data_IF_084746201961
#
_entry.id   IF_084746201961
#
_cell.length_a   1.000
_cell.length_b   1.000
_cell.length_c   1.000
_cell.angle_alpha   90.00
_cell.angle_beta   90.00
_cell.angle_gamma   90.00
#
_symmetry.space_group_name_H-M   'P 1'
#
loop_
_entity.id
_entity.type
_entity.pdbx_description
1 polymer ?
#
# COMPACT_ATOMS: atom_id res chain seq x y z
N UNK A 1 -18.72 -40.53 8.35
CA UNK A 1 -18.25 -40.57 7.53
C UNK A 1 -18.06 -40.28 6.33
N UNK A 2 -19.32 -39.09 6.06
CA UNK A 2 -19.37 -38.71 4.68
C UNK A 2 -18.79 -37.32 4.64
N UNK A 3 -18.73 -36.63 5.39
CA UNK A 3 -18.55 -34.97 5.20
C UNK A 3 -16.67 -35.05 4.95
N UNK A 4 -15.33 -35.97 5.10
CA UNK A 4 -14.67 -36.04 5.07
C UNK A 4 -14.21 -36.30 3.72
N UNK A 5 -15.18 -37.35 3.04
CA UNK A 5 -14.73 -37.49 1.07
C UNK A 5 -15.08 -36.41 0.59
N UNK A 6 -16.62 -35.34 0.73
CA UNK A 6 -17.10 -34.54 0.28
C UNK A 6 -15.81 -32.76 -0.02
N UNK A 7 -15.39 -33.04 1.63
CA UNK A 7 -14.48 -31.76 1.20
C UNK A 7 -12.47 -32.18 0.83
N UNK A 8 -12.29 -33.21 0.64
CA UNK A 8 -11.61 -33.76 -0.20
C UNK A 8 -11.68 -33.49 -1.77
N UNK A 9 -13.00 -33.91 -2.09
CA UNK A 9 -13.18 -33.70 -4.32
C UNK A 9 -13.58 -32.22 -3.90
N UNK A 10 -13.83 -31.21 -3.29
CA UNK A 10 -13.61 -29.89 -3.36
C UNK A 10 -12.60 -29.08 -3.32
N UNK A 11 -11.64 -29.82 -2.26
CA UNK A 11 -10.51 -28.94 -2.39
C UNK A 11 -9.28 -29.53 -3.84
N UNK A 12 -9.60 -30.43 -4.26
CA UNK A 12 -9.14 -31.23 -5.52
C UNK A 12 -9.55 -30.30 -6.80
N UNK A 13 -10.68 -30.34 -6.74
CA UNK A 13 -11.18 -28.87 -7.93
C UNK A 13 -10.74 -27.67 -7.59
N UNK A 14 -10.91 -27.12 -7.14
CA UNK A 14 -10.00 -25.77 -6.59
C UNK A 14 -8.54 -25.55 -6.51
N UNK A 15 -7.91 -26.81 -6.06
CA UNK A 15 -6.59 -26.76 -7.05
C UNK A 15 -6.46 -27.13 -8.30
N UNK A 16 -7.29 -27.53 -8.62
CA UNK A 16 -7.36 -28.17 -10.32
C UNK A 16 -7.55 -26.77 -11.10
N UNK A 17 -8.60 -25.82 -10.63
CA UNK A 17 -8.55 -24.74 -11.66
C UNK A 17 -7.89 -23.58 -11.09
N UNK A 18 -7.32 -23.87 -9.85
CA UNK A 18 -5.97 -22.81 -9.43
C UNK A 18 -4.38 -23.52 -10.80
N UNK A 19 -4.68 -24.45 -10.58
CA UNK A 19 -3.55 -25.05 -11.62
C UNK A 19 -3.46 -24.76 -13.12
N UNK A 20 -4.99 -24.60 -13.50
CA UNK A 20 -5.11 -24.28 -14.76
C UNK A 20 -4.93 -22.77 -15.29
N UNK A 21 -5.61 -22.30 -14.21
CA UNK A 21 -5.22 -20.83 -14.18
C UNK A 21 -3.85 -20.25 -14.54
N UNK A 22 -2.53 -20.89 -13.73
CA UNK A 22 -1.49 -20.41 -13.69
C UNK A 22 -0.90 -21.13 -15.42
N UNK A 23 -1.35 -22.02 -15.46
CA UNK A 23 -0.89 -22.60 -16.68
C UNK A 23 -0.65 -21.64 -17.62
N UNK A 24 -1.34 -20.87 -17.67
CA UNK A 24 -1.80 -19.54 -19.31
C UNK A 24 -0.89 -18.45 -18.90
N UNK A 25 -0.50 -18.36 -18.21
CA UNK A 25 0.48 -16.59 -17.59
C UNK A 25 1.80 -17.41 -18.04
N UNK A 26 2.64 -16.93 -18.76
CA UNK A 26 4.28 -16.70 -19.38
C UNK A 26 4.80 -16.72 -18.30
N UNK A 27 5.93 -17.07 -17.74
CA UNK A 27 7.46 -17.08 -17.25
C UNK A 27 7.84 -15.67 -17.73
N UNK A 28 8.20 -14.97 -16.19
CA UNK A 28 9.06 -13.50 -16.84
C UNK A 28 10.70 -14.29 -17.14
N UNK A 29 10.95 -13.36 -18.15
CA UNK A 29 12.11 -13.19 -18.17
C UNK A 29 12.80 -12.65 -17.29
N UNK A 30 14.51 -12.27 -16.76
CA UNK A 30 14.84 -12.04 -16.03
C UNK A 30 15.09 -10.58 -16.09
N UNK A 31 15.01 -10.02 -17.65
CA UNK A 31 14.61 -8.62 -17.96
C UNK A 31 13.38 -8.31 -17.58
N UNK A 32 12.07 -8.71 -17.75
CA UNK A 32 10.84 -8.41 -17.63
C UNK A 32 10.84 -8.53 -15.82
N UNK A 33 11.66 -9.55 -15.22
CA UNK A 33 11.51 -9.55 -13.60
C UNK A 33 12.38 -7.70 -13.10
N UNK A 34 13.26 -7.39 -13.90
CA UNK A 34 13.76 -6.09 -13.36
C UNK A 34 13.28 -5.33 -13.68
N UNK A 35 12.36 -5.02 -15.32
CA UNK A 35 11.84 -3.93 -15.25
C UNK A 35 10.14 -3.53 -14.74
N UNK A 36 10.04 -4.46 -14.47
CA UNK A 36 8.60 -4.99 -13.48
C UNK A 36 8.92 -4.48 -12.37
N UNK A 37 10.09 -4.97 -11.47
CA UNK A 37 10.51 -4.54 -10.14
C UNK A 37 10.94 -2.67 -10.25
N UNK A 38 11.55 -2.03 -11.50
CA UNK A 38 11.66 -0.82 -11.43
C UNK A 38 10.06 0.11 -11.84
N UNK A 39 9.03 -0.48 -12.68
CA UNK A 39 7.59 -0.06 -12.60
C UNK A 39 7.27 0.06 -11.08
N UNK A 40 7.07 -1.22 -10.29
CA UNK A 40 6.78 -1.10 -9.07
C UNK A 40 7.61 -0.02 -8.08
N UNK A 41 8.51 0.57 -7.95
CA UNK A 41 9.33 1.07 -7.48
C UNK A 41 8.79 3.05 -7.88
N UNK A 42 8.72 2.98 -9.43
CA UNK A 42 7.94 4.51 -10.08
C UNK A 42 6.72 4.39 -9.74
N UNK A 43 5.93 3.25 -9.26
CA UNK A 43 4.34 3.58 -8.99
C UNK A 43 4.34 4.07 -7.32
N UNK A 44 5.36 3.43 -6.53
CA UNK A 44 5.24 3.77 -5.23
C UNK A 44 5.48 4.90 -5.05
N UNK A 45 6.45 6.06 -5.92
CA UNK A 45 6.76 6.97 -5.67
C UNK A 45 6.18 7.68 -6.28
N UNK A 46 5.81 7.68 -7.11
CA UNK A 46 4.40 8.17 -7.49
C UNK A 46 3.15 8.44 -6.69
N UNK A 47 2.73 7.37 -6.16
CA UNK A 47 1.83 7.19 -5.26
C UNK A 47 1.96 8.10 -3.69
N UNK A 48 3.70 8.05 -3.08
CA UNK A 48 3.84 8.89 -2.03
C UNK A 48 4.00 10.54 -2.42
N UNK A 49 4.19 10.88 -3.41
CA UNK A 49 4.83 11.94 -4.57
C UNK A 49 3.13 12.59 -4.70
N UNK A 50 1.79 11.79 -5.17
CA UNK A 50 0.51 12.35 -4.89
C UNK A 50 -0.15 12.36 -3.15
N UNK A 51 -0.01 11.32 -2.48
CA UNK A 51 -0.03 11.78 -1.13
C UNK A 51 0.66 12.64 -0.34
N UNK A 52 1.75 13.13 -0.78
CA UNK A 52 2.24 14.12 -0.18
C UNK A 52 2.08 16.02 -0.79
N UNK A 53 1.17 15.78 -2.31
CA UNK A 53 1.02 16.61 -2.93
C UNK A 53 -0.19 17.65 -2.15
N UNK A 54 -1.30 17.05 -1.38
CA UNK A 54 -2.22 17.45 -0.05
C UNK A 54 -1.52 17.95 0.92
N UNK A 55 -1.97 18.95 1.82
CA UNK A 55 -1.59 19.29 3.30
C UNK A 55 -2.25 18.38 3.88
N UNK A 56 -3.06 17.45 3.60
CA UNK A 56 -3.98 16.54 4.49
C UNK A 56 -3.05 15.20 4.74
N UNK A 57 -2.30 14.76 3.32
CA UNK A 57 -1.08 14.08 3.46
C UNK A 57 0.15 13.95 3.77
N UNK A 58 0.41 15.32 3.94
CA UNK A 58 1.94 15.55 4.50
C UNK A 58 1.16 16.01 5.84
N UNK A 59 0.25 16.17 6.71
CA UNK A 59 -0.31 15.94 7.80
C UNK A 59 -0.18 14.40 8.59
N UNK A 60 -0.65 13.75 8.17
CA UNK A 60 -0.78 12.23 7.96
C UNK A 60 0.68 11.62 8.60
N UNK A 61 1.53 12.09 7.56
CA UNK A 61 3.20 11.68 7.90
C UNK A 61 3.36 12.75 9.28
N UNK A 62 3.28 13.86 9.29
CA UNK A 62 3.80 14.76 10.50
C UNK A 62 3.43 14.21 11.89
N UNK A 63 2.30 13.61 12.26
CA UNK A 63 1.48 13.47 12.74
C UNK A 63 2.21 12.04 13.41
N UNK A 64 2.61 11.10 12.66
CA UNK A 64 2.85 9.71 12.81
C UNK A 64 3.74 9.21 14.48
N UNK A 65 4.93 10.85 15.03
CA UNK A 65 5.31 10.73 15.88
C UNK A 65 4.27 10.80 17.10
N UNK A 66 3.33 11.57 17.09
CA UNK A 66 2.26 11.52 18.07
C UNK A 66 1.50 10.34 17.89
N UNK A 67 1.26 9.74 16.70
CA UNK A 67 0.39 8.49 16.93
C UNK A 67 0.95 7.53 17.26
N UNK A 68 1.88 7.33 16.95
CA UNK A 68 3.24 6.13 17.82
C UNK A 68 3.35 6.41 19.23
N UNK A 69 3.60 7.53 20.02
CA UNK A 69 3.37 8.08 21.22
C UNK A 69 1.86 7.85 22.06
N UNK A 70 1.09 7.88 21.28
CA UNK A 70 -0.40 7.64 22.11
C UNK A 70 -0.84 6.27 21.60
N UNK A 71 0.23 5.38 21.05
CA UNK A 71 -0.72 4.00 20.93
C UNK A 71 -1.43 4.07 19.74
N UNK A 72 -2.09 5.18 19.39
CA UNK A 72 -2.61 4.90 18.08
C UNK A 72 -2.46 4.21 16.76
N UNK A 73 -0.82 3.89 16.86
CA UNK A 73 -0.15 3.55 15.70
C UNK A 73 0.69 2.43 16.17
N UNK A 74 1.35 1.18 16.22
CA UNK A 74 2.11 0.59 16.63
C UNK A 74 2.98 0.21 15.96
N UNK A 75 5.15 0.75 16.65
CA UNK A 75 5.34 1.27 15.67
C UNK A 75 6.21 -0.19 15.40
N UNK A 76 6.30 -1.16 15.83
CA UNK A 76 7.06 -2.58 14.71
C UNK A 76 6.93 -3.25 13.40
N UNK A 77 5.36 -2.37 13.36
CA UNK A 77 5.10 -2.97 11.49
C UNK A 77 5.05 -1.79 11.05
N UNK A 78 5.52 -0.25 11.25
CA UNK A 78 5.73 0.66 10.17
C UNK A 78 6.81 1.43 9.62
N UNK A 79 8.04 0.21 9.46
CA UNK A 79 9.38 0.00 9.01
C UNK A 79 9.69 -0.89 8.68
N UNK A 80 10.28 -0.69 7.78
CA UNK A 80 10.65 -2.28 6.48
C UNK A 80 11.78 -3.11 7.42
N UNK A 81 12.74 -2.56 8.53
CA UNK A 81 13.31 -3.00 9.24
C UNK A 81 13.55 -3.06 10.46
N UNK A 82 13.66 -4.08 11.33
CA UNK A 82 13.78 -3.95 13.14
C UNK A 82 14.03 -2.65 13.64
N UNK A 83 12.63 -1.99 14.17
CA UNK A 83 12.74 -0.39 14.60
C UNK A 83 14.10 -0.35 15.58
N UNK A 84 15.03 0.59 15.04
CA UNK A 84 15.77 1.31 15.67
C UNK A 84 15.26 2.42 16.80
N UNK A 85 16.41 3.09 17.45
CA UNK A 85 16.18 4.57 17.90
C UNK A 85 16.76 5.67 17.06
N UNK A 86 17.10 5.08 15.79
CA UNK A 86 17.79 6.07 15.13
C UNK A 86 17.32 6.03 13.89
N UNK A 87 16.12 5.43 13.60
CA UNK A 87 15.25 5.39 12.20
C UNK A 87 13.97 6.53 12.75
N UNK A 88 13.33 6.07 14.35
CA UNK A 88 12.93 6.54 15.00
C UNK A 88 13.12 8.38 15.12
N UNK A 89 14.66 8.65 15.30
CA UNK A 89 15.15 10.15 15.25
C UNK A 89 14.90 10.69 13.73
N UNK A 90 15.65 9.86 12.94
CA UNK A 90 15.74 10.07 11.23
C UNK A 90 14.17 10.47 11.17
N UNK A 91 13.52 9.85 11.43
CA UNK A 91 11.89 9.46 10.89
C UNK A 91 11.48 11.53 11.41
N UNK A 92 11.61 11.68 12.53
CA UNK A 92 11.34 12.96 13.25
C UNK A 92 11.64 14.03 12.42
N UNK A 93 13.37 13.62 12.39
CA UNK A 93 13.91 14.67 11.64
C UNK A 93 13.39 15.08 10.33
N UNK A 94 13.39 13.75 9.63
CA UNK A 94 12.68 13.95 8.06
C UNK A 94 11.25 14.31 8.56
N UNK A 95 10.28 13.89 9.00
CA UNK A 95 9.04 15.03 9.15
C UNK A 95 9.52 16.21 9.56
N UNK A 96 10.15 17.12 10.25
CA UNK A 96 9.69 18.03 10.09
C UNK A 96 10.72 18.89 9.16
N UNK A 97 11.19 18.13 8.12
CA UNK A 97 12.15 18.54 6.67
C UNK A 97 11.15 18.59 6.11
N UNK A 98 9.66 17.89 5.92
CA UNK A 98 8.65 17.70 4.77
C UNK A 98 8.08 18.87 5.43
N UNK A 99 7.52 18.78 6.61
CA UNK A 99 6.87 20.18 6.72
C UNK A 99 7.02 21.68 6.51
N UNK A 100 8.44 21.81 6.77
CA UNK A 100 9.50 22.89 6.52
C UNK A 100 9.27 23.29 4.42
N UNK A 101 9.91 21.88 4.01
CA UNK A 101 9.84 22.21 2.60
C UNK A 101 8.34 22.55 1.80
N UNK A 102 6.91 22.24 2.43
CA UNK A 102 5.58 22.26 1.98
C UNK A 102 5.35 23.80 2.74
N UNK A 103 5.49 24.36 4.02
CA UNK A 103 5.85 25.99 4.01
C UNK A 103 6.40 26.77 2.81
N UNK A 104 7.74 26.33 2.40
CA UNK A 104 8.29 26.50 1.30
C UNK A 104 7.54 27.02 0.29
N UNK A 105 7.18 26.07 -0.43
CA UNK A 105 6.52 25.44 -1.62
C UNK A 105 5.12 26.56 -1.95
N UNK A 106 4.38 26.56 -0.47
CA UNK A 106 3.28 27.24 -0.89
C UNK A 106 3.75 28.81 -0.99
N UNK A 107 4.65 29.76 -0.84
CA UNK A 107 5.37 31.03 -0.83
C UNK A 107 5.63 30.86 -2.65
N UNK A 108 6.24 29.72 -3.30
CA UNK A 108 7.04 29.82 -4.00
C UNK A 108 6.75 29.57 -5.07
N UNK A 109 4.91 29.25 -5.06
CA UNK A 109 3.95 28.97 -6.40
C UNK A 109 4.46 28.14 -7.32
N UNK A 110 3.68 27.81 -8.39
CA UNK A 110 4.11 26.74 -9.72
C UNK A 110 5.73 26.61 -10.06
N UNK A 111 6.53 27.71 -9.72
CA UNK A 111 7.59 27.15 -10.50
C UNK A 111 8.81 26.47 -10.05
N UNK A 112 8.24 25.75 -8.49
CA UNK A 112 9.16 24.82 -8.18
C UNK A 112 8.81 23.63 -7.75
N UNK A 113 7.56 22.99 -8.73
CA UNK A 113 6.88 22.20 -7.59
C UNK A 113 7.62 20.60 -8.25
N UNK A 114 8.41 20.24 -9.17
CA UNK A 114 8.85 19.18 -9.17
C UNK A 114 10.56 19.01 -8.22
N UNK A 115 11.22 19.77 -7.88
CA UNK A 115 12.31 20.27 -7.26
C UNK A 115 11.44 20.04 -5.76
N UNK A 116 10.44 20.99 -5.59
CA UNK A 116 9.82 20.12 -4.57
C UNK A 116 9.27 18.90 -3.92
N UNK A 117 8.50 18.05 -5.18
CA UNK A 117 8.15 16.80 -4.98
C UNK A 117 9.16 15.54 -5.06
N UNK A 118 10.76 16.05 -5.60
CA UNK A 118 11.76 15.58 -5.50
C UNK A 118 12.37 15.56 -3.86
N UNK A 119 12.30 16.62 -3.31
CA UNK A 119 13.16 16.92 -2.25
C UNK A 119 11.72 16.13 -0.80
N UNK A 120 10.77 16.25 -0.91
CA UNK A 120 9.56 15.58 -0.61
C UNK A 120 9.80 14.15 -0.24
N UNK A 121 9.89 13.72 -1.61
CA UNK A 121 10.50 11.84 -1.46
C UNK A 121 11.65 11.62 -1.20
N UNK A 122 12.86 12.29 -1.35
CA UNK A 122 14.14 12.08 -0.79
C UNK A 122 13.58 11.89 1.01
N UNK A 123 13.12 12.76 1.31
CA UNK A 123 12.72 12.76 2.95
C UNK A 123 11.71 11.98 3.31
N UNK A 124 10.81 11.74 2.98
CA UNK A 124 10.02 10.33 2.63
C UNK A 124 10.76 9.13 2.89
N UNK A 125 11.86 8.72 1.77
CA UNK A 125 12.56 7.98 1.42
C UNK A 125 13.15 7.46 2.84
N UNK A 126 13.53 8.49 3.24
CA UNK A 126 15.03 8.29 4.38
C UNK A 126 14.11 8.46 5.63
N UNK A 127 13.18 7.42 5.96
CA UNK A 127 12.52 7.70 7.60
C UNK A 127 11.77 5.73 7.14
N UNK A 128 12.21 5.26 5.92
CA UNK A 128 12.25 4.16 5.54
C UNK A 128 11.16 3.36 6.68
N UNK A 129 9.40 4.17 5.97
CA UNK A 129 8.07 3.60 6.45
C UNK A 129 7.84 2.76 5.78
N UNK A 130 7.46 1.24 6.05
CA UNK A 130 6.83 0.52 5.71
C UNK A 130 5.85 0.29 4.39
N UNK A 131 5.54 -0.40 3.51
CA UNK A 131 4.67 0.04 2.77
C UNK A 131 3.05 0.01 2.85
N UNK A 132 3.04 -0.88 3.94
CA UNK A 132 1.98 -1.48 4.47
C UNK A 132 1.02 -0.15 5.70
N UNK A 133 2.23 0.19 6.26
CA UNK A 133 2.04 1.80 6.61
C UNK A 133 1.23 2.91 5.74
N UNK A 134 1.77 2.85 4.81
CA UNK A 134 1.38 4.09 3.15
C UNK A 134 0.19 3.72 2.73
N UNK A 135 -0.11 2.16 2.77
CA UNK A 135 -1.03 1.42 2.39
C UNK A 135 -2.43 1.94 3.34
N UNK A 136 -2.45 2.21 4.83
CA UNK A 136 -3.09 2.54 5.67
C UNK A 136 -3.35 4.10 5.51
N UNK A 137 -1.92 4.67 5.51
CA UNK A 137 -2.78 6.21 5.75
C UNK A 137 -3.30 6.71 3.94
N UNK A 138 -3.93 6.03 2.92
CA UNK A 138 -4.13 6.34 1.58
C UNK A 138 -5.25 6.01 2.38
N UNK A 139 -5.38 4.36 3.20
CA UNK A 139 -7.12 4.00 3.49
C UNK A 139 -7.78 4.98 4.32
N UNK A 140 -7.09 5.35 5.36
CA UNK A 140 -7.61 6.82 6.36
C UNK A 140 -8.42 7.42 5.06
N UNK A 141 -7.61 8.03 4.12
CA UNK A 141 -8.08 9.39 3.51
C UNK A 141 -9.21 8.61 2.43
N UNK A 142 -9.52 7.67 2.11
CA UNK A 142 -10.29 6.75 1.30
C UNK A 142 -12.12 6.87 2.94
N UNK A 143 -11.72 6.12 3.82
CA UNK A 143 -12.17 6.27 4.62
C UNK A 143 -13.26 7.64 4.94
N UNK A 144 -12.32 8.71 4.87
CA UNK A 144 -12.85 10.09 5.21
C UNK A 144 -13.12 10.77 4.12
N UNK A 145 -12.81 10.39 3.20
CA UNK A 145 -13.79 10.55 1.52
C UNK A 145 -15.44 10.02 2.14
N UNK A 146 -15.85 8.90 2.27
CA UNK A 146 -16.66 7.89 2.34
C UNK A 146 -17.74 8.93 3.18
N UNK A 147 -17.00 8.87 4.52
CA UNK A 147 -17.95 9.99 5.65
C UNK A 147 -17.99 11.06 5.31
N UNK A 148 -17.07 12.07 4.20
CA UNK A 148 -17.60 13.52 4.59
C UNK A 148 -18.18 13.40 3.22
N UNK A 149 -18.57 11.82 2.15
CA UNK A 149 -19.63 12.00 1.05
C UNK A 149 -20.82 11.97 1.75
N UNK A 150 -21.21 11.15 2.87
CA UNK A 150 -22.50 10.76 3.40
C UNK A 150 -23.22 12.27 4.08
N UNK A 151 -21.94 13.53 4.26
CA UNK A 151 -22.61 14.73 5.00
C UNK A 151 -22.44 15.70 4.14
N UNK A 152 -22.06 15.27 3.14
CA UNK A 152 -22.15 16.00 1.24
C UNK A 152 -23.68 15.74 0.87
N UNK A 153 -24.07 14.74 0.80
CA UNK A 153 -25.45 14.20 0.32
C UNK A 153 -26.55 14.69 1.45
N UNK A 154 -26.11 14.87 3.00
CA UNK A 154 -26.97 15.31 3.66
C UNK A 154 -27.33 16.60 3.40
N UNK A 155 -26.17 17.26 3.25
CA UNK A 155 -26.77 19.37 3.19
C UNK A 155 -26.79 19.65 1.77
N UNK A 156 -27.05 18.64 0.98
CA UNK A 156 -28.07 18.84 -0.28
C UNK A 156 -29.29 18.95 0.28
N UNK A 157 -29.67 17.48 0.49
CA UNK A 157 -30.91 16.81 0.04
C UNK A 157 -31.69 16.55 1.44
N UNK A 158 -30.97 17.02 2.72
CA UNK A 158 -31.13 17.06 3.78
C UNK A 158 -32.04 18.52 3.99
N UNK A 159 -33.57 18.29 5.02
CA UNK A 159 -34.16 19.40 4.81
C UNK A 159 -33.93 19.64 6.82
N UNK A 160 -34.60 21.23 6.50
CA UNK A 160 -34.37 21.51 7.98
C UNK A 160 -32.93 21.71 8.87
N UNK A 161 -32.92 21.76 9.85
CA UNK A 161 -31.97 20.96 11.15
C UNK A 161 -31.08 20.29 10.35
N UNK A 162 -31.25 19.23 9.94
CA UNK A 162 -30.66 18.45 9.46
C UNK A 162 -29.54 18.67 8.36
N UNK A 163 -29.69 19.22 7.39
CA UNK A 163 -28.94 19.84 6.14
C UNK A 163 -28.32 20.89 6.91
N UNK A 164 -28.58 21.83 7.77
CA UNK A 164 -27.39 22.80 8.19
C UNK A 164 -26.57 22.20 8.89
N UNK A 165 -26.72 20.79 9.42
CA UNK A 165 -25.73 20.25 10.21
C UNK A 165 -25.26 19.35 9.52
N UNK A 166 -25.33 19.02 8.62
CA UNK A 166 -24.16 18.46 7.94
C UNK A 166 -23.47 19.37 7.11
N UNK A 167 -23.81 20.50 6.82
CA UNK A 167 -23.20 21.33 5.71
C UNK A 167 -21.84 22.27 6.97
N UNK A 168 -22.36 22.17 8.45
CA UNK A 168 -21.32 22.64 9.08
C UNK A 168 -20.15 21.36 9.58
N UNK A 169 -20.90 20.45 9.41
CA UNK A 169 -19.78 19.04 9.39
C UNK A 169 -18.54 18.94 8.28
N UNK A 170 -19.59 19.26 6.91
CA UNK A 170 -18.58 19.32 5.53
C UNK A 170 -17.68 20.21 6.17
N UNK A 171 -18.21 21.24 6.21
CA UNK A 171 -17.16 22.97 5.93
C UNK A 171 -16.13 22.83 7.35
N UNK A 172 -16.47 22.25 8.46
CA UNK A 172 -15.31 21.98 9.39
C UNK A 172 -14.39 20.70 8.61
N UNK A 173 -15.19 20.44 7.96
CA UNK A 173 -13.73 18.78 7.54
C UNK A 173 -13.27 19.43 6.26
N UNK A 174 -14.13 20.18 5.94
CA UNK A 174 -13.16 20.99 4.76
C UNK A 174 -11.86 22.03 5.40
N UNK A 175 -12.09 22.72 6.56
CA UNK A 175 -11.55 23.62 6.98
C UNK A 175 -9.75 22.89 7.74
N UNK A 176 -10.61 21.65 8.24
CA UNK A 176 -9.33 20.70 8.53
C UNK A 176 -8.72 20.19 7.49
N UNK A 177 -8.77 19.70 6.00
CA UNK A 177 -8.34 19.26 5.15
C UNK A 177 -7.61 20.10 4.49
N UNK A 178 -7.57 21.63 4.57
CA UNK A 178 -7.02 22.61 3.84
C UNK A 178 -7.95 22.41 2.41
N UNK A 179 -8.88 22.03 2.21
CA UNK A 179 -9.11 21.33 1.07
C UNK A 179 -10.51 21.96 0.76
N UNK A 180 -11.41 22.33 -0.38
CA UNK A 180 -13.11 22.10 -0.17
C UNK A 180 -13.57 20.66 -0.90
N UNK A 181 -14.73 20.37 -0.58
CA UNK A 181 -15.00 19.11 -0.40
C UNK A 181 -14.37 18.13 -2.51
N UNK A 182 -15.17 19.29 -2.99
CA UNK A 182 -14.93 18.52 -4.42
C UNK A 182 -13.27 18.66 -5.05
N UNK A 183 -12.38 19.25 -4.00
CA UNK A 183 -10.92 19.47 -4.67
C UNK A 183 -9.99 17.90 -4.22
N UNK A 184 -11.00 17.67 -2.70
CA UNK A 184 -10.33 16.44 -1.99
C UNK A 184 -11.12 15.47 -3.06
N UNK A 185 -12.13 15.29 -3.57
CA UNK A 185 -12.65 14.11 -4.17
C UNK A 185 -12.01 13.69 -5.22
N UNK A 186 -11.33 15.15 -5.77
CA UNK A 186 -10.11 14.92 -7.18
C UNK A 186 -8.69 14.25 -6.32
N UNK A 187 -8.49 14.80 -5.33
CA UNK A 187 -7.07 14.56 -4.86
C UNK A 187 -7.00 13.11 -4.50
N UNK A 188 -8.13 12.16 -3.62
CA UNK A 188 -8.76 10.43 -3.48
C UNK A 188 -8.76 10.43 -5.15
N UNK A 189 -9.11 10.81 -6.14
CA UNK A 189 -9.40 10.15 -7.63
C UNK A 189 -7.82 9.69 -7.79
N UNK A 190 -7.09 10.65 -7.86
CA UNK A 190 -5.35 10.85 -8.68
C UNK A 190 -4.63 9.86 -7.67
N UNK A 191 -5.28 9.77 -6.23
CA UNK A 191 -4.18 9.07 -5.44
C UNK A 191 -4.51 7.65 -5.37
N UNK A 192 -6.29 7.16 -5.55
CA UNK A 192 -6.30 6.05 -5.78
C UNK A 192 -5.54 5.33 -7.25
N UNK A 193 -5.76 6.42 -8.40
CA UNK A 193 -5.58 6.39 -9.62
C UNK A 193 -4.00 5.62 -9.74
N UNK A 194 -3.43 6.02 -8.78
CA UNK A 194 -1.42 5.81 -8.46
C UNK A 194 -1.71 4.32 -7.66
N UNK A 195 -2.39 3.61 -6.84
CA UNK A 195 -2.61 3.35 -6.26
C UNK A 195 -2.63 1.77 -7.11
N UNK A 196 -4.07 1.80 -7.95
CA UNK A 196 -4.57 0.78 -9.00
C UNK A 196 -3.43 0.80 -9.79
N UNK A 197 -2.81 1.69 -9.98
CA UNK A 197 -1.24 1.49 -11.16
C UNK A 197 -0.51 0.45 -10.33
N UNK A 198 0.22 0.84 -9.03
CA UNK A 198 1.17 0.05 -8.34
C UNK A 198 0.66 -1.07 -8.31
N UNK A 199 -1.00 -1.47 -7.53
CA UNK A 199 -1.20 -2.71 -7.95
C UNK A 199 -1.69 -3.75 -8.89
N UNK A 200 -1.30 -2.80 -10.15
CA UNK A 200 -1.33 -3.92 -11.54
C UNK A 200 0.06 -4.44 -11.52
N UNK A 201 1.30 -3.70 -11.35
CA UNK A 201 3.22 -4.20 -11.64
C UNK A 201 3.00 -5.36 -10.11
N UNK A 202 2.32 -4.45 -9.04
CA UNK A 202 2.34 -6.19 -7.90
C UNK A 202 1.47 -7.41 -8.40
N UNK A 203 0.55 -7.13 -9.15
CA UNK A 203 0.00 -8.54 -9.31
C UNK A 203 0.24 -8.91 -10.32
N UNK A 204 0.67 -8.74 -11.61
CA UNK A 204 1.57 -9.30 -12.43
C UNK A 204 2.50 -9.58 -11.86
N UNK A 205 3.63 -9.10 -10.98
CA UNK A 205 5.08 -9.99 -10.60
C UNK A 205 4.23 -11.07 -9.55
N UNK A 206 3.27 -11.15 -8.95
CA UNK A 206 2.58 -11.99 -8.58
C UNK A 206 2.14 -13.67 -9.16
N UNK A 207 1.36 -13.52 -9.86
CA UNK A 207 0.57 -14.31 -11.03
C UNK A 207 1.65 -14.97 -11.67
N UNK A 208 2.91 -14.11 -12.37
CA UNK A 208 4.16 -14.78 -12.57
C UNK A 208 4.90 -15.37 -11.98
N UNK A 209 4.88 -15.94 -11.08
CA UNK A 209 5.51 -16.09 -10.06
C UNK A 209 4.90 -17.56 -9.54
N UNK A 210 3.50 -17.56 -9.23
CA UNK A 210 2.62 -18.88 -8.70
C UNK A 210 3.06 -20.03 -8.97
N UNK A 211 3.68 -20.47 -9.71
CA UNK A 211 4.66 -21.65 -10.52
C UNK A 211 5.83 -21.92 -9.52
N UNK A 212 6.15 -21.11 -9.17
CA UNK A 212 7.31 -21.16 -8.17
C UNK A 212 6.47 -21.40 -7.01
N UNK A 213 5.50 -20.66 -6.16
CA UNK A 213 5.08 -21.42 -5.26
C UNK A 213 4.81 -22.87 -5.50
N UNK A 214 3.73 -23.38 -6.28
CA UNK A 214 3.19 -24.59 -6.85
C UNK A 214 4.56 -25.57 -6.45
N UNK A 215 5.79 -25.47 -7.04
CA UNK A 215 6.97 -25.63 -6.96
C UNK A 215 7.61 -26.05 -5.67
N UNK A 216 7.49 -25.41 -5.05
CA UNK A 216 7.87 -25.43 -3.66
C UNK A 216 6.77 -26.04 -2.07
N UNK A 217 5.67 -25.79 -2.26
CA UNK A 217 4.37 -26.00 -1.86
C UNK A 217 4.21 -28.08 -1.86
N UNK A 218 4.67 -28.02 -3.30
CA UNK A 218 4.49 -29.70 -3.71
C UNK A 218 5.39 -30.30 -2.84
N UNK A 219 6.40 -29.94 -2.41
CA UNK A 219 7.65 -30.45 -1.63
C UNK A 219 7.22 -30.90 0.16
N UNK A 220 6.15 -30.05 0.47
CA UNK A 220 5.74 -30.66 1.75
C UNK A 220 4.24 -31.12 2.09
N UNK A 221 3.82 -31.91 0.85
CA UNK A 221 2.45 -32.44 0.96
C UNK A 221 2.13 -33.25 1.73
N UNK A 222 3.35 -34.40 2.23
CA UNK A 222 3.20 -35.02 3.28
C UNK A 222 3.37 -35.18 4.22
N UNK A 223 3.54 -33.23 4.82
CA UNK A 223 3.65 -33.30 6.74
C UNK A 223 2.48 -32.76 7.16
N UNK A 224 0.84 -33.74 6.41
CA UNK A 224 0.02 -33.51 7.49
C UNK A 224 -1.00 -31.98 7.19
N UNK A 225 -0.86 -30.89 6.14
CA UNK A 225 -1.82 -30.05 5.79
C UNK A 225 -2.07 -30.61 4.34
N UNK A 226 -3.28 -29.80 3.76
CA UNK A 226 -3.78 -30.44 2.56
C UNK A 226 -3.06 -29.15 1.29
N UNK A 227 -3.29 -29.72 0.39
CA UNK A 227 -1.99 -28.96 -0.91
C UNK A 227 -2.72 -27.42 -0.76
N UNK A 228 -4.13 -27.33 -1.07
CA UNK A 228 -4.52 -25.96 -1.29
C UNK A 228 -4.04 -25.12 -0.25
N UNK A 229 -4.11 -25.55 1.40
CA UNK A 229 -3.40 -24.84 2.33
C UNK A 229 -2.19 -24.21 1.87
N UNK A 230 -1.39 -25.28 1.79
CA UNK A 230 0.16 -25.58 1.67
C UNK A 230 0.50 -24.35 0.43
N UNK A 231 -0.32 -23.96 -0.53
CA UNK A 231 -0.34 -22.91 -1.72
C UNK A 231 -0.91 -21.96 -0.83
N UNK A 232 -2.08 -21.52 -0.36
CA UNK A 232 -2.25 -20.61 0.16
C UNK A 232 -1.30 -19.62 1.03
N UNK A 233 -0.37 -20.33 2.07
CA UNK A 233 0.65 -20.25 2.60
C UNK A 233 1.72 -19.61 2.14
N UNK A 234 1.98 -20.41 0.89
CA UNK A 234 3.34 -20.01 -0.05
C UNK A 234 2.68 -18.56 -0.50
N UNK A 235 1.31 -18.66 -0.78
CA UNK A 235 0.97 -17.30 -1.81
C UNK A 235 1.39 -16.55 -0.98
N UNK A 236 0.40 -16.15 0.23
CA UNK A 236 0.93 -15.00 1.55
C UNK A 236 2.49 -15.28 1.40
N UNK A 237 3.55 -15.78 1.74
CA UNK A 237 4.60 -15.72 1.73
C UNK A 237 5.29 -15.15 -0.02
N UNK A 238 4.99 -15.38 -1.21
CA UNK A 238 5.32 -14.53 -2.32
C UNK A 238 5.06 -13.29 -2.49
N UNK A 239 3.63 -13.33 -1.77
CA UNK A 239 3.16 -11.97 -1.46
C UNK A 239 4.20 -10.85 -1.11
N UNK A 240 4.60 -11.40 0.36
CA UNK A 240 5.39 -10.68 0.93
C UNK A 240 6.67 -9.89 0.71
N UNK A 241 7.01 -11.25 -0.30
CA UNK A 241 8.68 -11.17 -0.86
C UNK A 241 8.54 -10.05 -2.35
N UNK A 242 7.41 -9.84 -2.73
CA UNK A 242 6.99 -8.98 -4.16
C UNK A 242 6.86 -7.26 -2.78
N UNK A 243 6.59 -7.61 -1.56
CA UNK A 243 6.43 -5.86 -1.58
C UNK A 243 7.63 -5.68 -0.66
N UNK A 244 8.72 -6.61 -0.28
CA UNK A 244 9.81 -6.38 0.04
C UNK A 244 11.28 -6.57 -0.82
N UNK A 245 10.47 -6.91 -2.42
CA UNK A 245 11.60 -7.21 -2.77
C UNK A 245 12.40 -5.53 -3.63
N UNK A 246 13.60 -5.89 -3.91
CA UNK A 246 14.76 -4.83 -4.03
C UNK A 246 15.18 -5.22 -5.23
N UNK A 247 14.92 -4.50 -6.40
CA UNK A 247 15.68 -4.92 -7.96
C UNK A 247 17.20 -4.40 -8.26
N UNK A 248 17.29 -3.64 -7.26
CA UNK A 248 18.64 -2.81 -7.59
C UNK A 248 19.54 -3.49 -6.66
N UNK A 249 19.59 -4.70 -6.39
CA UNK A 249 20.39 -5.61 -5.66
C UNK A 249 20.81 -6.66 -6.42
N UNK A 250 20.31 -6.86 -7.59
CA UNK A 250 20.87 -7.76 -8.58
C UNK A 250 20.87 -9.41 -8.78
N UNK A 251 19.86 -9.63 -7.55
CA UNK A 251 19.18 -10.86 -7.33
C UNK A 251 18.20 -10.91 -8.46
N UNK A 252 17.80 -12.42 -8.90
CA UNK A 252 16.64 -12.66 -9.21
C UNK A 252 15.43 -12.95 -8.52
N UNK A 253 14.55 -12.33 -8.70
CA UNK A 253 13.06 -12.19 -7.69
C UNK A 253 13.02 -14.09 -7.30
N UNK A 254 12.96 -14.93 -8.12
CA UNK A 254 12.80 -16.37 -7.26
C UNK A 254 13.32 -16.77 -6.55
N UNK A 255 14.80 -16.07 -6.44
CA UNK A 255 16.15 -16.46 -5.60
C UNK A 255 15.71 -16.34 -3.68
N UNK A 256 14.91 -15.02 -4.32
CA UNK A 256 14.73 -13.57 -2.97
C UNK A 256 13.56 -14.58 -2.63
N UNK A 257 12.00 -14.90 -3.64
CA UNK A 257 10.83 -15.20 -2.79
C UNK A 257 11.13 -16.58 -2.48
N UNK A 258 11.83 -17.59 -2.82
CA UNK A 258 12.07 -18.79 -2.57
C UNK A 258 11.93 -18.97 -0.93
N UNK A 259 12.97 -18.16 -0.24
CA UNK A 259 13.02 -17.73 1.20
C UNK A 259 11.75 -17.24 2.00
N UNK A 260 11.07 -16.40 1.59
CA UNK A 260 9.73 -15.92 1.87
C UNK A 260 8.68 -17.09 2.04
N UNK A 261 8.48 -17.91 0.37
CA UNK A 261 7.17 -19.08 0.45
C UNK A 261 7.55 -20.01 1.24
N UNK A 262 9.06 -20.15 1.91
CA UNK A 262 9.62 -21.40 2.57
C UNK A 262 8.95 -21.13 3.56
N UNK A 263 9.07 -19.90 4.38
CA UNK A 263 9.30 -19.52 5.57
C UNK A 263 7.73 -19.03 6.20
N UNK A 264 6.58 -18.94 5.26
CA UNK A 264 5.18 -18.88 5.35
C UNK A 264 4.74 -20.44 5.77
#
# INVERSE_FOLDING_TARGET
MAESTSSASMDSDVVGMYLSRIGREGLLTREDEFNLGCQMADARDALVTQLLSAEVGVRLVTELPERFADGRLNPRGAFDAKLSVADLAKTTKSIVRVARARARAQMKGASGRRDYEAELLEHFHSMRLSWPLVERLVEELNQRKVTMASWADLAENGLGPVGTRALHRLQRHEAELGLPWDAFQGYIRELNACKRRLDRHRHKMIEANLRLVVSIGKRYRNRGLPLGDLLQEGNLGLMRAVDKFDHRRGHKFSTYATWWIRQA
#
